data_IF_085255109668
#
_entry.id   IF_085255109668
#
_cell.length_a   1.000
_cell.length_b   1.000
_cell.length_c   1.000
_cell.angle_alpha   90.00
_cell.angle_beta   90.00
_cell.angle_gamma   90.00
#
_symmetry.space_group_name_H-M   'P 1'
#
loop_
_entity.id
_entity.type
_entity.pdbx_description
1 polymer ?
#
# COMPACT_ATOMS: atom_id res chain seq x y z
N UNK A 1 -5.17 16.63 16.63
CA UNK A 1 -4.80 16.01 15.33
C UNK A 1 -5.91 14.68 14.79
N UNK A 2 -6.81 14.92 14.21
CA UNK A 2 -7.75 13.70 13.85
C UNK A 2 -7.17 12.24 13.39
N UNK A 3 -7.53 11.14 13.70
CA UNK A 3 -7.41 9.75 13.17
C UNK A 3 -7.65 9.59 11.95
N UNK A 4 -7.17 9.49 11.22
CA UNK A 4 -7.15 8.73 9.56
C UNK A 4 -7.58 7.30 9.95
N UNK A 5 -8.22 7.27 9.11
CA UNK A 5 -8.51 5.62 8.81
C UNK A 5 -8.64 5.36 7.08
N UNK A 6 -7.92 4.22 7.23
CA UNK A 6 -8.62 3.70 5.37
C UNK A 6 -8.69 2.37 5.56
N UNK A 7 -9.38 2.15 4.65
CA UNK A 7 -10.54 1.10 4.17
C UNK A 7 -10.10 0.73 3.27
N UNK A 8 -8.99 -0.52 3.01
CA UNK A 8 -8.89 -1.71 2.01
C UNK A 8 -9.90 -2.36 1.56
N UNK A 9 -10.12 -2.10 0.29
CA UNK A 9 -11.04 -3.24 -0.19
C UNK A 9 -10.45 -5.03 -0.72
N UNK A 10 -11.07 -5.89 -0.34
CA UNK A 10 -10.40 -7.06 -1.11
C UNK A 10 -9.94 -6.84 -2.22
N UNK A 11 -10.37 -6.36 -3.25
CA UNK A 11 -9.82 -6.19 -4.96
C UNK A 11 -8.43 -5.63 -4.48
N UNK A 12 -7.96 -5.13 -3.67
CA UNK A 12 -7.27 -4.32 -3.48
C UNK A 12 -5.89 -4.74 -3.05
N UNK A 13 -6.34 -5.76 -1.81
CA UNK A 13 -5.84 -6.83 -1.27
C UNK A 13 -5.02 -8.26 -1.75
N UNK A 14 -5.73 -8.54 -2.64
CA UNK A 14 -5.85 -9.79 -3.23
C UNK A 14 -4.82 -9.46 -4.33
N UNK A 15 -4.09 -7.91 -4.84
CA UNK A 15 -3.31 -7.80 -5.85
C UNK A 15 -2.09 -7.85 -5.45
N UNK A 16 -2.24 -6.56 -4.24
CA UNK A 16 -0.93 -6.37 -3.81
C UNK A 16 -0.39 -8.02 -3.14
N UNK A 17 -1.00 -8.60 -2.58
CA UNK A 17 -0.51 -10.07 -1.91
C UNK A 17 -0.02 -10.74 -2.86
N UNK A 18 -0.86 -10.91 -4.13
CA UNK A 18 -0.73 -12.18 -5.03
C UNK A 18 0.37 -11.26 -5.60
N UNK A 19 0.72 -9.91 -6.16
CA UNK A 19 2.01 -9.25 -6.54
C UNK A 19 3.50 -10.32 -5.75
N UNK A 20 3.33 -9.58 -4.28
CA UNK A 20 4.43 -10.08 -3.57
C UNK A 20 5.07 -11.58 -3.67
N UNK A 21 3.77 -12.91 -3.22
CA UNK A 21 3.80 -13.73 -3.68
C UNK A 21 4.36 -14.54 -4.85
N UNK A 22 3.83 -13.42 -6.18
CA UNK A 22 4.42 -13.89 -7.03
C UNK A 22 6.27 -13.91 -7.16
N UNK A 23 6.31 -12.84 -6.54
CA UNK A 23 7.83 -12.79 -6.65
C UNK A 23 8.03 -12.98 -5.42
N UNK A 24 8.76 -13.67 -4.90
CA UNK A 24 9.00 -14.02 -3.45
C UNK A 24 10.57 -13.18 -3.27
N UNK A 25 11.41 -13.58 -4.44
CA UNK A 25 12.80 -13.51 -4.05
C UNK A 25 13.08 -11.98 -4.69
N UNK A 26 12.21 -11.39 -4.92
CA UNK A 26 12.64 -9.86 -5.42
C UNK A 26 11.52 -8.76 -4.93
N UNK A 27 11.79 -7.83 -4.75
CA UNK A 27 11.39 -6.43 -4.03
C UNK A 27 10.25 -6.38 -5.03
N UNK A 28 9.22 -6.17 -4.44
CA UNK A 28 7.99 -5.81 -5.68
C UNK A 28 6.92 -4.09 -4.88
N UNK A 29 6.57 -3.44 -5.83
CA UNK A 29 6.09 -2.52 -5.56
C UNK A 29 4.94 -1.88 -6.68
N UNK A 30 3.84 -0.78 -6.32
CA UNK A 30 2.91 -0.51 -6.64
C UNK A 30 1.98 0.59 -5.81
N UNK A 31 1.33 0.85 -6.94
CA UNK A 31 0.19 1.92 -6.32
C UNK A 31 -1.36 1.30 -5.46
N UNK A 32 -1.56 2.54 -4.97
CA UNK A 32 -3.07 2.30 -4.01
C UNK A 32 -4.20 3.65 -4.89
N UNK A 33 -5.03 2.75 -5.32
CA UNK A 33 -5.99 3.62 -5.71
C UNK A 33 -7.54 3.83 -4.98
N UNK A 34 -7.80 4.58 -4.89
CA UNK A 34 -8.99 5.33 -4.03
C UNK A 34 -9.89 6.52 -4.16
N UNK A 35 -10.12 7.03 -2.66
CA UNK A 35 -10.82 8.54 -2.91
C UNK A 35 -10.95 8.78 -1.38
N UNK A 36 -10.83 9.86 -0.95
CA UNK A 36 -11.55 10.31 0.45
C UNK A 36 -13.14 9.73 0.67
N UNK A 37 -13.52 9.21 1.51
CA UNK A 37 -14.97 8.90 1.37
C UNK A 37 -15.52 10.40 1.50
N UNK A 38 -17.03 10.23 0.91
CA UNK A 38 -17.64 11.58 0.32
C UNK A 38 -18.36 11.54 2.04
N UNK A 39 -18.51 10.77 2.98
CA UNK A 39 -19.02 10.23 4.14
C UNK A 39 -18.34 10.89 5.31
N UNK A 40 -17.26 11.06 5.16
CA UNK A 40 -16.05 11.40 6.51
C UNK A 40 -14.80 11.48 5.48
N UNK A 41 -14.37 12.93 5.67
CA UNK A 41 -13.07 13.07 5.09
C UNK A 41 -11.44 12.83 5.89
N UNK A 42 -11.93 11.74 6.92
CA UNK A 42 -11.11 11.34 7.99
C UNK A 42 -10.51 10.14 7.13
N UNK A 43 -11.30 9.22 6.25
CA UNK A 43 -11.26 8.16 6.04
C UNK A 43 -10.99 7.90 4.52
N UNK A 44 -9.90 7.45 4.02
CA UNK A 44 -9.52 7.33 2.62
C UNK A 44 -10.48 5.39 2.40
N UNK A 45 -10.88 5.71 1.32
CA UNK A 45 -11.28 4.31 0.66
C UNK A 45 -10.27 3.85 -0.08
N UNK A 46 -9.33 2.31 0.21
CA UNK A 46 -9.24 2.16 -0.78
C UNK A 46 -9.55 1.27 -2.10
N UNK A 47 -10.13 1.59 -3.03
CA UNK A 47 -11.08 0.48 -3.59
C UNK A 47 -9.74 -0.41 -4.63
N UNK A 48 -8.90 -0.40 -5.11
CA UNK A 48 -7.81 -0.99 -5.97
C UNK A 48 -6.62 -0.56 -5.78
N UNK A 49 -5.56 -1.93 -6.17
CA UNK A 49 -4.13 -1.35 -6.48
C UNK A 49 -3.43 -1.76 -7.45
N UNK A 50 -2.48 -1.33 -7.81
CA UNK A 50 -2.18 -1.54 -9.45
C UNK A 50 -0.59 -2.04 -8.82
N UNK A 51 0.08 -3.14 -9.37
CA UNK A 51 1.31 -4.14 -9.03
C UNK A 51 1.99 -3.16 -10.20
N UNK A 52 3.23 -2.66 -10.10
CA UNK A 52 4.08 -2.03 -10.91
C UNK A 52 5.05 -2.99 -11.37
N UNK A 53 6.43 -2.44 -10.13
CA UNK A 53 7.62 -3.79 -10.61
C UNK A 53 7.70 -4.71 -9.99
N UNK A 54 8.55 -5.34 -10.14
CA UNK A 54 9.37 -6.92 -9.73
C UNK A 54 10.90 -6.48 -9.76
N UNK A 55 11.45 -5.48 -10.53
CA UNK A 55 12.60 -5.42 -10.86
C UNK A 55 13.43 -3.89 -11.32
N UNK A 56 14.35 -3.71 -10.68
CA UNK A 56 14.90 -2.18 -11.52
C UNK A 56 13.78 -0.78 -11.02
N UNK A 57 13.47 -1.07 -9.60
CA UNK A 57 12.18 -0.29 -8.92
C UNK A 57 12.51 1.23 -9.11
N UNK A 58 13.69 1.75 -8.98
CA UNK A 58 14.30 2.85 -9.10
C UNK A 58 14.74 3.67 -10.07
N UNK A 59 14.23 2.85 -11.47
CA UNK A 59 14.07 3.30 -12.94
C UNK A 59 13.11 4.78 -13.05
N UNK A 60 13.47 5.78 -12.86
CA UNK A 60 12.24 6.89 -12.73
C UNK A 60 11.64 7.18 -14.15
N UNK A 61 12.27 6.57 -15.41
CA UNK A 61 11.96 7.21 -16.71
C UNK A 61 10.21 5.72 -16.24
N UNK A 62 10.27 4.93 -16.75
CA UNK A 62 9.06 3.72 -16.49
C UNK A 62 8.28 4.00 -15.39
N UNK A 63 8.63 4.73 -14.30
CA UNK A 63 7.70 4.73 -12.62
C UNK A 63 7.10 6.04 -13.08
N UNK A 64 7.66 7.11 -14.04
CA UNK A 64 6.93 8.57 -14.34
C UNK A 64 5.67 7.87 -15.28
N UNK A 65 6.43 7.04 -16.46
CA UNK A 65 5.08 7.14 -17.52
C UNK A 65 4.52 6.12 -17.05
N UNK A 66 4.36 5.00 -15.87
CA UNK A 66 3.46 3.92 -15.66
C UNK A 66 2.38 5.06 -14.54
N UNK A 67 3.05 5.72 -13.62
CA UNK A 67 2.12 7.32 -12.94
C UNK A 67 0.88 7.63 -13.80
N UNK A 68 1.21 8.11 -14.90
CA UNK A 68 0.71 8.92 -16.07
C UNK A 68 -0.63 8.21 -16.36
N UNK A 69 -0.03 6.98 -16.74
CA UNK A 69 -0.78 6.03 -17.58
C UNK A 69 -2.05 5.69 -16.65
N UNK A 70 -1.68 5.66 -15.45
CA UNK A 70 -2.77 5.33 -13.82
C UNK A 70 -3.82 6.30 -13.83
N UNK A 71 -2.85 7.54 -13.63
CA UNK A 71 -3.74 8.44 -13.54
C UNK A 71 -4.96 8.83 -14.70
N UNK A 72 -4.33 8.98 -15.68
CA UNK A 72 -5.17 8.93 -17.01
C UNK A 72 -6.58 8.01 -17.06
N UNK A 73 -5.87 6.55 -16.72
CA UNK A 73 -7.24 5.44 -16.97
C UNK A 73 -8.23 5.38 -15.91
N UNK A 74 -7.63 5.91 -14.85
CA UNK A 74 -8.36 5.51 -13.18
C UNK A 74 -9.25 6.98 -12.98
N UNK A 75 -8.57 8.14 -13.53
CA UNK A 75 -9.76 9.13 -13.25
C UNK A 75 -10.63 9.37 -13.73
N UNK A 76 -11.21 9.05 -14.69
CA UNK A 76 -12.36 8.59 -15.47
C UNK A 76 -13.31 7.78 -14.77
N UNK A 77 -12.29 6.65 -13.93
CA UNK A 77 -13.56 6.35 -12.73
C UNK A 77 -13.75 6.51 -11.66
N UNK A 78 -13.01 7.74 -11.32
CA UNK A 78 -13.32 8.99 -10.11
C UNK A 78 -12.25 8.51 -9.22
N UNK A 79 -11.45 7.64 -9.84
CA UNK A 79 -10.29 6.99 -8.33
C UNK A 79 -8.72 7.45 -9.25
N UNK A 80 -8.21 8.32 -7.84
CA UNK A 80 -6.96 8.75 -7.46
C UNK A 80 -5.75 7.74 -7.10
N UNK A 81 -4.54 8.27 -7.15
CA UNK A 81 -3.36 7.37 -6.53
C UNK A 81 -3.82 7.64 -4.86
N UNK A 82 -3.85 7.11 -4.13
CA UNK A 82 -4.22 7.38 -2.64
C UNK A 82 -3.26 6.56 -1.75
N UNK A 83 -2.16 5.64 -2.36
CA UNK A 83 -1.08 5.19 -1.91
C UNK A 83 0.14 4.35 -2.24
N UNK A 84 1.05 4.24 -1.84
CA UNK A 84 2.03 3.09 -2.18
C UNK A 84 2.30 2.07 -1.65
N UNK A 85 2.23 0.74 -2.23
CA UNK A 85 2.76 -0.29 -1.15
C UNK A 85 4.35 -0.57 -1.81
N UNK A 86 5.00 -1.78 -0.82
CA UNK A 86 6.29 -1.94 -0.67
C UNK A 86 6.61 -3.13 -0.85
N UNK A 87 7.21 -3.99 -1.09
CA UNK A 87 7.94 -5.56 -0.40
C UNK A 87 9.10 -5.31 -0.42
N UNK A 88 9.68 -5.90 0.31
CA UNK A 88 11.66 -5.91 0.28
C UNK A 88 11.14 -7.09 -0.01
N UNK A 89 13.35 -7.68 -0.74
CA UNK A 89 13.71 -8.88 -0.94
C UNK A 89 13.92 -9.67 -0.19
N UNK A 90 14.21 -9.14 1.18
CA UNK A 90 14.67 -10.11 2.04
C UNK A 90 12.98 -9.63 3.17
N UNK A 91 13.06 -11.24 3.89
CA UNK A 91 11.83 -11.42 4.61
C UNK A 91 11.82 -10.92 6.19
N UNK A 92 12.99 -10.91 6.55
CA UNK A 92 13.85 -10.43 8.05
C UNK A 92 14.29 -8.16 7.76
N UNK A 93 14.06 -8.12 6.92
CA UNK A 93 14.14 -6.54 6.94
C UNK A 93 12.44 -5.70 6.97
N UNK A 94 11.97 -4.86 7.80
CA UNK A 94 10.95 -4.46 8.08
C UNK A 94 11.20 -3.29 7.33
N UNK A 95 11.82 -2.36 7.18
CA UNK A 95 12.47 -0.46 6.80
C UNK A 95 11.93 -0.70 5.53
N UNK A 96 11.48 0.10 4.96
CA UNK A 96 11.68 0.97 3.64
C UNK A 96 12.99 1.32 3.27
N UNK A 97 13.03 0.88 2.04
CA UNK A 97 14.58 0.85 1.39
C UNK A 97 13.98 2.76 1.34
N UNK A 98 15.16 3.55 0.52
CA UNK A 98 15.62 5.02 0.05
C UNK A 98 14.86 5.58 -0.57
N UNK A 99 14.56 4.74 -1.87
CA UNK A 99 13.94 4.40 -3.16
C UNK A 99 12.16 4.42 -2.65
N UNK A 100 11.90 3.82 -1.74
CA UNK A 100 10.43 3.36 -1.58
C UNK A 100 10.05 4.77 -0.76
N UNK A 101 11.10 4.71 -0.01
CA UNK A 101 10.64 6.46 0.83
C UNK A 101 10.66 7.75 -0.15
N UNK A 102 11.22 7.70 -0.81
CA UNK A 102 11.58 8.62 -2.29
C UNK A 102 10.05 8.57 -2.70
N UNK A 103 9.37 7.76 -3.56
CA UNK A 103 8.02 7.48 -4.03
C UNK A 103 6.81 7.83 -3.26
N UNK A 104 7.35 7.40 -1.92
CA UNK A 104 6.07 7.32 -1.05
C UNK A 104 5.93 9.08 -0.64
N UNK A 105 6.71 9.74 -0.20
CA UNK A 105 7.13 11.10 -0.10
C UNK A 105 6.44 12.06 -1.42
N UNK A 106 6.79 11.33 -2.58
CA UNK A 106 6.98 12.30 -3.96
C UNK A 106 5.05 11.83 -3.99
N UNK A 107 4.15 11.04 -3.54
CA UNK A 107 2.97 10.71 -3.85
C UNK A 107 2.51 11.66 -2.51
N UNK A 108 3.00 12.04 -1.68
CA UNK A 108 2.61 12.33 -0.23
C UNK A 108 2.31 14.00 -0.02
N UNK A 109 2.99 14.22 -1.29
CA UNK A 109 3.15 15.46 -1.98
C UNK A 109 2.11 16.31 -2.75
N UNK A 110 1.50 15.54 -3.47
CA UNK A 110 -0.13 15.76 -4.16
C UNK A 110 -0.80 14.91 -3.23
N UNK A 111 -1.36 13.96 -2.26
CA UNK A 111 -2.04 13.47 -1.67
C UNK A 111 -1.83 13.64 0.01
N UNK A 112 -1.90 14.30 0.66
CA UNK A 112 -1.76 14.61 1.95
C UNK A 112 -1.88 13.22 3.30
N UNK A 113 -2.78 12.83 2.54
CA UNK A 113 -3.83 11.82 3.18
C UNK A 113 -3.24 10.24 2.98
N UNK A 114 -1.93 10.48 2.11
CA UNK A 114 -1.46 9.20 1.17
C UNK A 114 -0.96 8.21 2.06
N UNK A 115 -1.47 6.43 2.27
CA UNK A 115 -0.94 5.50 3.29
C UNK A 115 0.45 5.03 2.46
N UNK A 116 1.39 4.46 3.16
CA UNK A 116 2.88 3.88 2.44
C UNK A 116 3.33 2.66 3.12
N UNK A 117 2.55 1.62 2.70
CA UNK A 117 2.10 -0.07 2.92
C UNK A 117 3.39 -0.53 2.77
N UNK A 118 4.51 -1.34 4.00
CA UNK A 118 5.27 -2.42 3.69
C UNK A 118 4.61 -3.45 3.77
N UNK A 119 4.84 -4.32 3.10
CA UNK A 119 4.33 -6.12 3.34
C UNK A 119 5.10 -6.70 3.99
N UNK A 120 4.86 -7.15 4.83
CA UNK A 120 5.50 -8.34 5.66
C UNK A 120 5.64 -10.05 4.63
N UNK A 121 7.01 -10.06 4.09
CA UNK A 121 7.04 -11.06 3.24
C UNK A 121 7.10 -12.58 4.72
N UNK A 122 7.42 -13.01 5.68
CA UNK A 122 7.52 -13.57 6.52
C UNK A 122 5.71 -14.28 6.66
N UNK A 123 4.89 -13.26 6.61
CA UNK A 123 3.67 -13.26 7.58
C UNK A 123 2.75 -13.50 5.91
N UNK A 124 3.44 -13.60 4.59
CA UNK A 124 2.89 -13.50 3.32
C UNK A 124 3.43 -14.85 3.35
N UNK A 125 4.30 -15.78 3.87
CA UNK A 125 4.17 -17.21 3.55
C UNK A 125 3.51 -17.81 4.68
N UNK A 126 3.03 -16.89 5.74
CA UNK A 126 2.28 -18.08 6.27
C UNK A 126 1.02 -18.23 6.03
N UNK A 127 0.29 -17.08 4.83
CA UNK A 127 -1.09 -17.09 4.69
C UNK A 127 -1.43 -18.22 4.13
N UNK A 128 -0.86 -19.24 3.38
CA UNK A 128 -2.04 -20.86 2.95
C UNK A 128 -1.62 -21.49 4.19
N UNK A 129 -1.25 -21.54 5.04
CA UNK A 129 -0.99 -22.94 6.09
C UNK A 129 -2.03 -22.34 7.14
N UNK A 130 -3.10 -21.74 7.22
CA UNK A 130 -4.23 -21.24 8.07
C UNK A 130 -3.80 -21.79 9.68
N UNK A 131 -2.39 -21.39 10.07
CA UNK A 131 -2.26 -20.85 11.20
C UNK A 131 -1.57 -20.03 11.87
N UNK A 132 -1.60 -19.08 11.24
CA UNK A 132 -1.08 -17.69 11.41
C UNK A 132 -2.25 -16.60 10.45
N UNK A 133 -3.42 -15.81 11.34
CA UNK A 133 -4.09 -14.86 10.82
C UNK A 133 -3.71 -13.58 11.29
N UNK A 134 -2.03 -13.72 11.28
CA UNK A 134 -1.52 -12.12 11.97
C UNK A 134 -1.57 -11.19 10.46
N UNK A 135 -1.82 -9.72 10.61
CA UNK A 135 -1.56 -8.80 9.43
C UNK A 135 -0.36 -8.93 9.37
N UNK A 136 -0.88 -8.94 7.64
CA UNK A 136 0.64 -9.43 6.26
C UNK A 136 1.73 -8.16 6.16
N UNK A 137 0.81 -6.96 6.79
CA UNK A 137 1.24 -5.67 6.06
C UNK A 137 1.72 -4.78 7.37
N UNK A 138 3.17 -4.29 7.47
CA UNK A 138 3.31 -3.11 8.42
C UNK A 138 3.07 -2.05 7.66
N UNK A 139 2.82 -0.60 8.21
CA UNK A 139 2.97 0.24 7.88
C UNK A 139 4.09 1.09 8.11
N UNK A 140 4.95 1.85 7.12
CA UNK A 140 5.92 2.88 7.43
C UNK A 140 6.39 3.87 7.15
N UNK A 141 5.20 4.81 6.66
CA UNK A 141 4.81 5.85 6.63
C UNK A 141 4.00 6.57 7.28
N UNK A 142 3.30 5.51 7.78
CA UNK A 142 1.57 5.87 9.27
C UNK A 142 2.13 5.14 10.04
N UNK A 143 2.49 5.03 10.98
CA UNK A 143 2.75 4.06 11.66
C UNK A 143 0.80 3.53 12.22
N UNK A 144 0.79 2.24 12.16
CA UNK A 144 -0.13 1.41 12.40
C UNK A 144 -0.35 -0.10 13.03
N UNK A 145 -0.65 -0.58 14.18
CA UNK A 145 -0.81 -1.90 14.10
C UNK A 145 -1.97 -2.50 13.31
N UNK A 146 -2.11 -3.71 12.55
CA UNK A 146 -3.25 -4.08 11.96
C UNK A 146 -3.86 -4.79 13.06
N UNK A 147 -5.50 -4.84 13.28
CA UNK A 147 -5.91 -5.64 13.90
C UNK A 147 -7.29 -6.61 12.50
N UNK A 148 -7.25 -7.98 12.97
CA UNK A 148 -7.82 -8.34 11.76
C UNK A 148 -9.11 -8.88 12.64
N UNK A 149 -10.29 -7.98 12.16
CA UNK A 149 -11.57 -8.02 12.27
C UNK A 149 -12.38 -9.07 11.21
N UNK A 150 -13.09 -10.02 12.25
CA UNK A 150 -13.63 -11.75 11.57
C UNK A 150 -14.90 -11.61 10.91
N UNK A 151 -15.27 -10.72 10.35
CA UNK A 151 -16.33 -10.25 9.16
C UNK A 151 -15.92 -9.53 8.06
N UNK A 152 -16.17 -10.29 6.70
CA UNK A 152 -16.75 -9.55 5.45
C UNK A 152 -16.04 -8.40 5.15
N UNK A 153 -15.29 -8.39 4.22
CA UNK A 153 -14.91 -7.48 2.95
C UNK A 153 -13.96 -6.22 2.60
N UNK A 154 -14.14 -5.24 3.98
CA UNK A 154 -13.16 -4.36 4.56
C UNK A 154 -12.09 -4.47 5.24
N UNK A 155 -11.13 -4.21 5.35
CA UNK A 155 -9.76 -3.97 6.16
C UNK A 155 -9.55 -2.50 6.53
N UNK A 156 -9.81 -2.24 7.80
CA UNK A 156 -10.10 -0.78 8.09
C UNK A 156 -8.70 -0.95 9.06
N UNK A 157 -7.85 0.30 8.70
CA UNK A 157 -6.63 0.69 9.68
C UNK A 157 -6.57 1.97 10.25
N UNK A 158 -5.98 2.23 11.28
CA UNK A 158 -5.49 3.80 11.50
C UNK A 158 -5.02 4.03 10.61
N UNK A 159 -4.30 5.43 11.19
CA UNK A 159 -3.02 6.37 11.12
C UNK A 159 -2.51 7.14 12.02
N UNK A 160 -1.20 7.41 12.51
CA UNK A 160 -0.57 8.08 13.56
C UNK A 160 0.64 8.87 12.27
N UNK A 161 0.16 10.32 12.14
CA UNK A 161 1.69 10.81 11.34
C UNK A 161 2.74 10.79 12.02
N UNK A 162 3.64 10.27 12.10
CA UNK A 162 4.90 10.33 11.61
C UNK A 162 5.69 10.97 10.97
N UNK A 163 6.24 12.26 10.57
CA UNK A 163 7.20 12.97 9.84
C UNK A 163 8.32 12.00 9.95
N UNK A 164 9.37 11.68 8.94
CA UNK A 164 10.72 11.80 8.98
C UNK A 164 11.43 12.78 9.14
N UNK A 165 12.29 13.25 9.95
CA UNK A 165 12.90 14.21 10.25
C UNK A 165 14.12 13.62 9.71
#
# INVERSE_FOLDING_TARGET
>A
MGELKYELSQNAYIKLVLHARKHKTAAVNGVLLGRVSPQNDAVVEIADSVPLFHSHLGLLPNLEISLIMIEEHYSAQGLGIVGYFHANERFDDLELDSIAKNIGNHICRYFPQCAVLLLDNKKLEALPKGKDRSPVMQVSAVFVCIELSNYGVSVSFLAIKRFWL
#
